data_IF_167630730484
#
_entry.id   IF_167630730484
#
_cell.length_a   1.000
_cell.length_b   1.000
_cell.length_c   1.000
_cell.angle_alpha   90.00
_cell.angle_beta   90.00
_cell.angle_gamma   90.00
#
_symmetry.space_group_name_H-M   'P 1'
#
loop_
_entity.id
_entity.type
_entity.pdbx_description
1 polymer ?
#
# COMPACT_ATOMS: atom_id res chain seq x y z
N UNK A 1 48.40 38.45 39.14
CA UNK A 1 47.85 38.18 37.66
C UNK A 1 46.88 39.54 37.31
N UNK A 2 48.39 40.23 36.35
CA UNK A 2 48.23 41.31 35.71
C UNK A 2 47.07 41.95 35.07
N UNK A 3 46.43 42.64 35.34
CA UNK A 3 44.75 43.32 34.01
C UNK A 3 45.75 44.28 33.35
N UNK A 4 45.55 43.11 32.32
CA UNK A 4 45.87 44.00 30.44
C UNK A 4 45.07 44.25 30.05
N UNK A 5 44.72 45.72 30.14
CA UNK A 5 44.02 46.80 30.02
C UNK A 5 43.99 47.19 29.00
N UNK A 6 43.37 47.17 27.70
CA UNK A 6 43.73 48.05 26.31
C UNK A 6 43.08 49.52 26.83
N UNK A 7 44.23 50.08 26.91
CA UNK A 7 44.02 51.47 26.97
C UNK A 7 43.89 52.12 25.31
N UNK A 8 43.25 52.06 24.72
CA UNK A 8 42.79 52.71 23.24
C UNK A 8 42.58 54.13 23.71
N UNK A 9 43.28 55.27 23.62
CA UNK A 9 42.73 56.44 23.79
C UNK A 9 42.69 57.20 22.11
N UNK A 10 41.60 57.32 21.84
CA UNK A 10 41.13 57.52 20.37
C UNK A 10 40.99 58.83 20.28
N UNK A 11 41.51 59.33 20.74
CA UNK A 11 41.79 61.14 20.61
C UNK A 11 43.36 61.02 19.58
N UNK A 12 43.97 59.86 19.48
CA UNK A 12 45.45 59.72 18.60
C UNK A 12 45.00 59.34 17.47
N UNK A 13 45.48 59.42 16.55
CA UNK A 13 45.73 59.05 14.89
C UNK A 13 46.24 57.05 14.87
N UNK A 14 47.19 57.08 15.74
CA UNK A 14 47.81 56.01 15.94
C UNK A 14 46.72 54.75 16.69
N UNK A 15 46.03 55.39 17.89
CA UNK A 15 45.15 54.77 18.42
C UNK A 15 43.93 54.03 17.89
N UNK A 16 43.49 55.34 16.80
CA UNK A 16 42.71 55.01 16.28
C UNK A 16 42.73 54.02 14.68
N UNK A 17 43.99 53.98 14.03
CA UNK A 17 44.64 53.00 13.53
C UNK A 17 44.66 51.51 13.90
N UNK A 18 45.15 51.80 15.69
CA UNK A 18 44.88 50.07 15.83
C UNK A 18 43.80 49.45 16.44
N UNK A 19 42.64 50.62 16.89
CA UNK A 19 41.52 50.00 16.87
C UNK A 19 40.75 49.72 15.54
N UNK A 20 41.04 50.59 14.54
CA UNK A 20 40.82 50.23 12.93
C UNK A 20 41.09 48.24 12.84
N UNK A 21 42.21 48.33 12.74
CA UNK A 21 42.76 47.12 12.48
C UNK A 21 42.31 46.42 13.39
N UNK A 22 42.01 46.30 14.77
CA UNK A 22 41.41 45.18 15.81
C UNK A 22 39.73 44.73 14.88
N UNK A 23 39.31 45.98 14.96
CA UNK A 23 37.66 46.10 14.68
C UNK A 23 37.68 45.18 13.03
N UNK A 24 38.49 45.48 12.15
CA UNK A 24 38.72 44.86 10.80
C UNK A 24 39.16 43.44 10.76
N UNK A 25 39.98 42.97 11.76
CA UNK A 25 40.61 41.88 12.41
C UNK A 25 39.81 40.79 12.98
N UNK A 26 38.96 41.48 13.66
CA UNK A 26 37.63 40.76 14.61
C UNK A 26 36.79 40.68 13.28
N UNK A 27 36.25 41.39 12.85
CA UNK A 27 35.20 41.35 11.28
C UNK A 27 35.68 40.15 10.45
N UNK A 28 36.72 40.35 9.45
CA UNK A 28 37.42 39.28 8.87
C UNK A 28 37.40 38.09 9.90
N UNK A 29 37.64 37.41 11.02
CA UNK A 29 37.54 36.64 11.82
C UNK A 29 36.50 35.69 11.93
N UNK A 30 35.39 36.83 12.32
CA UNK A 30 33.70 36.52 12.73
C UNK A 30 33.64 36.53 10.72
N UNK A 31 33.82 36.47 9.85
CA UNK A 31 33.51 36.44 8.62
C UNK A 31 34.13 35.14 8.10
N UNK A 32 35.64 34.60 8.51
CA UNK A 32 35.52 33.45 8.24
C UNK A 32 35.60 32.45 8.86
N UNK A 33 34.84 32.69 10.47
CA UNK A 33 34.27 31.59 11.26
C UNK A 33 32.84 31.05 10.41
N UNK A 34 32.10 32.17 10.44
CA UNK A 34 31.02 32.13 9.70
C UNK A 34 31.11 30.94 8.33
N UNK A 35 31.84 31.42 7.41
CA UNK A 35 31.86 30.80 6.38
C UNK A 35 32.06 29.17 6.84
N UNK A 36 33.34 29.15 7.31
CA UNK A 36 33.63 27.81 7.75
C UNK A 36 32.39 26.96 8.94
N UNK A 37 31.84 27.22 9.61
CA UNK A 37 30.40 27.06 10.40
C UNK A 37 29.09 26.24 8.89
N UNK A 38 29.51 27.60 8.25
CA UNK A 38 28.20 26.78 7.18
C UNK A 38 28.51 26.22 6.34
N UNK A 39 29.85 25.86 6.00
CA UNK A 39 30.53 24.82 5.28
C UNK A 39 30.38 23.30 5.96
N UNK A 40 30.48 23.38 7.68
CA UNK A 40 30.56 22.18 8.26
C UNK A 40 28.78 21.67 8.42
N UNK A 41 27.96 22.79 8.52
CA UNK A 41 26.47 22.56 8.70
C UNK A 41 26.11 22.21 7.66
N UNK A 42 26.85 21.76 6.36
CA UNK A 42 26.24 21.70 5.66
C UNK A 42 26.70 19.85 4.77
N UNK A 43 27.53 19.50 5.48
CA UNK A 43 28.33 18.33 5.48
C UNK A 43 27.14 17.27 6.13
N UNK A 44 27.09 15.87 5.13
CA UNK A 44 25.83 14.61 5.22
C UNK A 44 26.17 14.37 7.03
N UNK A 45 27.83 14.38 7.50
CA UNK A 45 28.46 13.96 8.56
C UNK A 45 27.66 14.75 9.72
N UNK A 46 26.98 16.31 10.01
CA UNK A 46 26.66 16.95 10.73
C UNK A 46 25.14 17.05 10.31
N UNK A 47 24.55 16.04 9.35
CA UNK A 47 23.08 16.18 9.44
C UNK A 47 22.52 14.52 10.38
N UNK A 48 23.69 13.91 9.91
CA UNK A 48 23.62 12.60 10.60
C UNK A 48 23.40 12.74 12.41
N UNK A 49 24.24 13.53 12.68
CA UNK A 49 24.14 14.10 14.24
C UNK A 49 23.18 13.99 14.68
N UNK A 50 21.95 14.42 14.35
CA UNK A 50 20.41 14.63 14.56
C UNK A 50 20.08 13.11 14.56
N UNK A 51 19.86 12.48 15.34
CA UNK A 51 19.28 10.69 15.34
C UNK A 51 18.27 10.48 14.50
N UNK A 52 17.57 11.65 14.31
CA UNK A 52 16.05 11.25 13.50
C UNK A 52 16.95 11.58 11.67
N UNK A 53 18.06 12.21 11.76
CA UNK A 53 18.22 12.19 10.34
C UNK A 53 19.09 10.66 9.74
N UNK A 54 19.44 9.71 10.97
CA UNK A 54 20.05 8.77 10.61
C UNK A 54 19.69 7.59 9.53
N UNK A 55 17.78 7.48 9.35
CA UNK A 55 17.59 6.82 7.94
C UNK A 55 18.16 8.02 6.51
N UNK A 56 17.96 9.09 6.53
CA UNK A 56 18.10 9.43 5.28
C UNK A 56 19.41 9.43 5.06
N UNK A 57 20.70 9.40 6.17
CA UNK A 57 21.91 9.16 5.98
C UNK A 57 22.61 8.38 5.42
N UNK A 58 22.17 7.10 5.73
CA UNK A 58 22.29 5.57 5.38
C UNK A 58 21.58 5.33 4.25
N UNK A 59 20.44 5.66 4.00
CA UNK A 59 19.71 5.25 2.73
C UNK A 59 20.65 6.27 1.84
N UNK A 60 20.94 7.41 2.13
CA UNK A 60 21.59 8.52 0.88
C UNK A 60 23.15 7.64 0.58
N UNK A 61 23.69 6.99 1.63
CA UNK A 61 25.44 6.74 1.67
C UNK A 61 25.16 5.44 0.45
N UNK A 62 24.51 4.49 0.33
CA UNK A 62 24.28 3.26 -0.31
C UNK A 62 23.84 3.79 -1.46
N UNK A 63 23.96 4.86 -2.03
CA UNK A 63 22.86 4.95 -3.69
C UNK A 63 24.65 5.67 -4.33
N UNK A 64 23.65 5.73 -5.34
CA UNK A 64 25.20 6.42 -6.52
C UNK A 64 25.22 7.67 -6.26
N UNK A 65 24.41 8.55 -5.17
CA UNK A 65 24.53 10.01 -5.12
C UNK A 65 25.36 10.28 -3.67
N UNK A 66 26.10 9.04 -3.54
CA UNK A 66 26.80 9.50 -1.92
C UNK A 66 28.08 10.09 -1.93
N UNK A 67 28.65 10.59 -3.28
CA UNK A 67 29.54 11.72 -3.40
C UNK A 67 29.38 13.41 -3.23
N UNK A 68 28.01 13.34 -3.54
CA UNK A 68 27.13 14.73 -3.61
C UNK A 68 26.62 15.01 -1.63
N UNK A 69 26.66 16.22 -1.12
CA UNK A 69 26.17 16.76 0.10
C UNK A 69 24.69 16.63 -0.07
N UNK A 70 24.21 16.63 1.01
CA UNK A 70 22.67 16.61 0.78
C UNK A 70 21.98 18.01 0.85
N UNK A 71 23.23 19.00 1.09
CA UNK A 71 22.33 20.22 0.56
C UNK A 71 22.66 20.61 -1.11
N UNK A 72 23.68 19.79 -1.93
CA UNK A 72 23.38 20.31 -3.12
C UNK A 72 22.25 19.37 -3.89
N UNK A 73 21.53 18.77 -3.05
CA UNK A 73 20.30 18.34 -3.28
C UNK A 73 19.12 19.10 -2.47
N UNK A 74 18.94 18.88 -1.51
CA UNK A 74 17.92 19.89 -0.54
C UNK A 74 18.09 21.28 -0.73
N UNK A 75 18.95 21.95 -1.28
CA UNK A 75 19.11 23.97 -0.90
C UNK A 75 18.85 24.19 -2.75
N UNK A 76 17.94 24.47 -2.99
CA UNK A 76 17.96 25.43 -4.45
C UNK A 76 19.11 26.33 -4.68
N UNK A 77 19.94 26.36 -5.57
CA UNK A 77 21.57 27.00 -5.90
C UNK A 77 21.46 28.39 -5.68
N UNK A 78 22.46 29.16 -5.22
CA UNK A 78 22.56 30.62 -4.92
C UNK A 78 22.24 30.82 -3.30
N UNK A 79 23.02 31.91 -3.19
CA UNK A 79 23.43 32.50 -1.87
C UNK A 79 22.02 33.07 -1.65
N UNK A 80 21.08 33.45 -1.70
CA UNK A 80 19.47 33.63 -1.35
C UNK A 80 19.36 32.75 -0.59
N UNK A 81 19.13 31.78 -1.38
CA UNK A 81 18.33 30.47 -1.04
C UNK A 81 19.55 29.56 -0.21
N UNK A 82 20.49 29.88 -0.18
CA UNK A 82 20.95 29.43 1.50
C UNK A 82 21.39 29.67 2.10
N UNK A 83 20.96 31.14 2.17
CA UNK A 83 20.80 31.92 3.50
C UNK A 83 19.30 31.84 3.98
N UNK A 84 17.68 31.22 3.15
CA UNK A 84 16.35 31.69 3.39
C UNK A 84 16.63 30.26 3.86
N UNK A 85 17.54 29.06 3.85
CA UNK A 85 17.74 27.34 3.79
C UNK A 85 18.08 27.43 5.29
N UNK A 86 19.21 28.09 5.62
CA UNK A 86 19.92 28.38 7.08
C UNK A 86 19.15 29.33 7.87
N UNK A 87 17.99 30.21 7.65
CA UNK A 87 16.89 30.69 8.88
C UNK A 87 16.15 29.63 8.47
N UNK A 88 15.35 28.96 7.54
CA UNK A 88 14.55 27.94 7.83
C UNK A 88 14.98 26.84 8.78
N UNK A 89 16.18 26.24 8.97
CA UNK A 89 16.87 25.29 9.51
C UNK A 89 16.66 25.67 11.29
N UNK A 90 16.34 26.63 11.46
CA UNK A 90 16.05 27.08 13.55
C UNK A 90 14.99 26.31 13.29
N UNK A 91 14.19 26.44 12.71
CA UNK A 91 13.00 25.46 12.77
C UNK A 91 13.24 24.03 12.95
N UNK A 92 14.17 23.26 12.38
CA UNK A 92 14.24 22.22 12.39
C UNK A 92 15.32 22.13 14.25
N UNK A 93 15.88 22.85 14.01
CA UNK A 93 16.59 22.60 15.58
C UNK A 93 15.76 23.00 16.96
N UNK A 94 14.78 23.63 16.43
CA UNK A 94 13.64 23.54 17.24
C UNK A 94 12.19 22.52 17.26
N UNK A 95 12.44 21.55 16.65
CA UNK A 95 11.45 20.74 16.52
C UNK A 95 12.51 19.71 17.14
N UNK A 96 13.85 19.22 16.65
CA UNK A 96 14.80 18.38 17.28
C UNK A 96 14.82 18.23 18.75
N UNK A 97 14.93 19.61 19.63
CA UNK A 97 14.92 19.79 21.01
C UNK A 97 13.59 19.71 21.58
N UNK A 98 12.37 19.64 21.14
CA UNK A 98 11.12 19.70 21.48
C UNK A 98 10.21 18.75 20.93
N UNK A 99 11.23 17.53 20.43
CA UNK A 99 10.64 16.20 19.85
C UNK A 99 9.01 16.20 19.23
N UNK A 100 8.88 17.45 18.73
CA UNK A 100 7.75 18.03 18.37
C UNK A 100 7.50 17.41 16.64
N UNK A 101 8.83 16.70 15.86
CA UNK A 101 8.56 16.76 14.34
C UNK A 101 7.48 15.87 14.08
N UNK A 102 7.06 15.59 12.56
CA UNK A 102 5.61 14.67 12.47
C UNK A 102 6.68 13.31 11.92
N UNK A 103 5.77 12.20 11.96
CA UNK A 103 6.37 10.43 11.37
C UNK A 103 5.55 9.80 11.00
N UNK A 104 5.66 10.04 9.49
CA UNK A 104 7.38 10.01 9.16
C UNK A 104 7.52 11.10 8.94
N UNK A 105 9.06 12.07 8.65
CA UNK A 105 9.50 13.22 8.42
C UNK A 105 9.19 12.89 7.22
N UNK A 106 8.76 14.36 6.66
CA UNK A 106 8.26 14.64 5.17
C UNK A 106 9.13 16.14 4.42
N UNK A 107 9.56 16.05 3.22
CA UNK A 107 9.81 17.22 3.00
C UNK A 107 8.11 18.38 2.91
N UNK A 108 8.52 19.83 3.27
CA UNK A 108 7.43 20.86 3.13
C UNK A 108 7.63 20.98 1.54
N UNK A 109 8.80 21.48 1.16
CA UNK A 109 8.46 21.78 -0.40
C UNK A 109 9.14 20.76 -1.37
N UNK A 110 9.16 20.41 -2.48
CA UNK A 110 9.97 19.34 -3.61
C UNK A 110 11.20 19.78 -3.93
N UNK A 111 11.79 18.80 -4.44
CA UNK A 111 13.41 19.26 -4.28
C UNK A 111 12.59 20.01 -6.09
N UNK A 112 13.43 21.32 -6.33
CA UNK A 112 13.13 22.04 -7.99
C UNK A 112 14.10 21.50 -8.74
N UNK A 113 13.10 21.04 -9.85
CA UNK A 113 14.09 20.23 -10.89
C UNK A 113 15.18 20.61 -11.34
N UNK A 114 15.32 21.94 -11.19
CA UNK A 114 17.19 22.61 -11.59
C UNK A 114 18.08 21.91 -11.06
N UNK A 115 18.03 21.48 -9.28
CA UNK A 115 18.83 20.69 -9.01
C UNK A 115 18.99 19.47 -9.66
N UNK A 116 18.42 18.68 -10.00
CA UNK A 116 18.53 17.66 -10.89
C UNK A 116 19.51 17.79 -12.54
N UNK A 117 19.21 19.34 -12.92
CA UNK A 117 19.60 19.66 -14.42
C UNK A 117 20.66 19.63 -14.43
N UNK A 118 21.21 21.08 -13.35
CA UNK A 118 22.63 20.72 -13.06
C UNK A 118 23.62 19.47 -13.74
N UNK A 119 23.53 18.79 -13.24
CA UNK A 119 23.98 17.17 -13.41
C UNK A 119 23.52 16.09 -14.73
N UNK A 120 22.28 16.14 -14.51
CA UNK A 120 21.19 15.56 -15.70
C UNK A 120 20.56 16.68 -16.15
N UNK A 121 21.51 17.23 -17.82
CA UNK A 121 21.32 17.96 -18.54
C UNK A 121 20.69 17.35 -19.80
N UNK A 122 19.75 17.51 -20.87
CA UNK A 122 19.18 16.96 -21.42
C UNK A 122 20.88 16.85 -22.62
N UNK A 123 21.29 17.97 -22.90
CA UNK A 123 22.53 18.30 -23.87
C UNK A 123 23.80 17.59 -23.24
N UNK A 124 23.72 16.80 -22.13
CA UNK A 124 25.29 16.72 -21.60
C UNK A 124 24.84 14.66 -21.50
N UNK A 125 23.60 14.19 -21.64
CA UNK A 125 23.36 12.83 -21.41
C UNK A 125 21.94 12.49 -22.22
N UNK A 126 22.22 11.32 -22.66
CA UNK A 126 21.44 10.68 -23.00
C UNK A 126 20.34 9.67 -22.00
N UNK A 127 19.55 10.10 -21.83
CA UNK A 127 18.67 9.05 -20.93
C UNK A 127 17.95 7.49 -21.58
N UNK A 128 18.78 6.83 -21.29
CA UNK A 128 18.39 5.78 -21.56
C UNK A 128 16.95 4.94 -20.72
N UNK A 129 16.26 4.38 -20.68
CA UNK A 129 15.27 3.65 -19.94
C UNK A 129 15.98 2.32 -20.06
N UNK A 130 15.86 1.57 -19.11
CA UNK A 130 16.36 0.66 -18.81
C UNK A 130 15.32 -0.56 -19.25
N UNK A 131 15.43 -1.75 -20.12
CA UNK A 131 14.22 -2.62 -20.13
C UNK A 131 13.55 -2.22 -21.06
N UNK A 132 12.01 -2.46 -21.21
CA UNK A 132 10.77 -2.39 -22.09
C UNK A 132 10.03 -1.06 -22.61
N UNK A 133 10.16 -0.47 -21.08
CA UNK A 133 9.69 0.76 -21.36
C UNK A 133 10.24 2.24 -22.56
N UNK A 134 8.94 2.87 -22.35
CA UNK A 134 9.42 4.13 -23.86
C UNK A 134 8.98 5.23 -23.22
N UNK A 135 10.06 5.76 -22.88
CA UNK A 135 10.22 7.12 -21.32
C UNK A 135 11.01 8.23 -22.06
N UNK A 136 10.74 8.88 -23.15
CA UNK A 136 10.72 10.29 -23.74
C UNK A 136 10.64 11.79 -22.54
N UNK A 137 11.79 11.40 -22.00
CA UNK A 137 12.22 12.09 -20.83
C UNK A 137 12.04 13.74 -21.81
N UNK A 138 12.79 14.27 -22.71
CA UNK A 138 12.15 15.43 -23.45
C UNK A 138 10.86 15.90 -23.46
N UNK A 139 10.17 15.07 -23.69
CA UNK A 139 8.67 15.20 -23.80
C UNK A 139 8.16 15.80 -22.49
N UNK A 140 8.36 14.52 -21.24
CA UNK A 140 7.92 14.82 -20.10
C UNK A 140 8.45 16.39 -19.26
N UNK A 141 9.70 16.94 -19.57
CA UNK A 141 10.20 17.94 -19.44
C UNK A 141 9.78 19.20 -19.63
N UNK A 142 9.25 19.16 -20.92
CA UNK A 142 8.42 19.96 -21.63
C UNK A 142 6.97 20.11 -21.42
N UNK A 143 6.63 19.01 -20.46
CA UNK A 143 4.95 19.20 -20.07
C UNK A 143 5.16 19.42 -18.33
N UNK A 144 6.05 19.82 -18.01
CA UNK A 144 6.42 20.05 -16.77
C UNK A 144 6.48 18.39 -15.86
N UNK A 145 6.96 18.22 -16.24
CA UNK A 145 6.96 16.71 -15.15
C UNK A 145 8.90 16.85 -14.60
N UNK A 146 7.93 17.07 -13.64
CA UNK A 146 9.81 17.09 -13.11
C UNK A 146 10.54 15.48 -12.61
N UNK A 147 11.86 15.91 -12.56
CA UNK A 147 12.71 14.54 -12.07
C UNK A 147 12.38 13.88 -10.80
N UNK A 148 11.95 14.43 -10.08
CA UNK A 148 11.29 13.46 -8.90
C UNK A 148 9.79 13.49 -8.97
N UNK A 149 9.21 13.15 -9.56
CA UNK A 149 7.82 12.64 -10.09
C UNK A 149 8.24 11.22 -10.11
N UNK A 150 8.61 11.07 -10.80
CA UNK A 150 9.28 9.76 -11.27
C UNK A 150 10.42 8.93 -9.93
N UNK A 151 11.23 9.55 -10.24
CA UNK A 151 12.98 9.26 -9.56
C UNK A 151 12.67 9.42 -7.87
N UNK A 152 11.47 10.13 -7.69
CA UNK A 152 11.81 10.03 -5.90
C UNK A 152 12.20 9.20 -4.75
N UNK A 153 12.50 7.85 -5.39
CA UNK A 153 13.36 6.73 -4.50
C UNK A 153 14.89 7.01 -4.52
N UNK A 154 15.84 8.32 -5.44
CA UNK A 154 17.13 8.37 -5.92
C UNK A 154 18.05 7.81 -4.48
N UNK A 155 17.83 8.76 -3.84
CA UNK A 155 18.66 9.07 -2.47
C UNK A 155 17.91 8.04 -1.30
N UNK A 156 16.76 8.20 -0.98
CA UNK A 156 15.89 7.71 0.09
C UNK A 156 15.19 6.10 0.31
N UNK A 157 14.85 5.92 -1.05
CA UNK A 157 14.25 4.14 -1.62
C UNK A 157 12.98 4.66 -0.80
N UNK A 158 12.61 5.94 -0.64
CA UNK A 158 10.59 6.31 -0.36
C UNK A 158 10.72 5.96 0.76
N UNK A 159 11.08 5.58 1.78
CA UNK A 159 11.57 5.26 2.90
C UNK A 159 10.38 5.89 3.96
N UNK A 160 10.25 6.93 3.58
CA UNK A 160 9.26 8.21 4.15
C UNK A 160 7.25 7.82 3.51
N UNK A 161 7.36 7.70 2.04
CA UNK A 161 5.79 7.51 2.13
C UNK A 161 5.74 6.01 1.96
N UNK A 162 6.43 5.40 2.26
CA UNK A 162 6.01 3.71 2.81
C UNK A 162 6.07 3.65 3.98
N UNK A 163 6.21 4.69 4.80
CA UNK A 163 6.16 5.02 6.60
C UNK A 163 7.18 3.82 7.04
N UNK A 164 8.01 3.48 6.78
CA UNK A 164 9.33 2.65 7.33
C UNK A 164 9.73 3.39 8.81
N UNK A 165 10.16 4.30 8.71
CA UNK A 165 10.61 4.78 9.76
C UNK A 165 9.26 5.47 11.00
N UNK A 166 8.38 5.06 10.99
CA UNK A 166 7.30 4.88 11.90
C UNK A 166 7.62 3.15 12.64
N UNK A 167 8.41 2.39 11.86
CA UNK A 167 8.19 1.45 11.92
C UNK A 167 9.82 0.80 12.76
N UNK A 168 10.61 1.30 12.41
CA UNK A 168 11.49 1.42 12.67
C UNK A 168 12.43 2.34 13.59
N UNK A 169 12.91 2.03 14.26
CA UNK A 169 13.17 3.17 15.62
C UNK A 169 15.01 3.89 14.81
N UNK A 170 15.04 5.25 14.89
CA UNK A 170 16.30 5.77 14.08
C UNK A 170 17.53 5.34 14.40
N UNK A 171 17.56 5.33 15.82
CA UNK A 171 19.09 4.67 15.92
C UNK A 171 19.54 3.04 15.51
N UNK A 172 18.30 2.48 15.18
CA UNK A 172 18.49 0.49 14.48
C UNK A 172 19.11 1.12 13.37
N UNK A 173 19.14 2.29 12.32
CA UNK A 173 19.90 2.21 11.13
C UNK A 173 21.03 1.80 10.92
N UNK A 174 21.36 1.46 10.32
CA UNK A 174 22.51 1.03 9.61
C UNK A 174 23.18 0.27 8.23
N UNK A 175 24.07 1.03 7.24
CA UNK A 175 24.31 0.19 6.27
C UNK A 175 23.37 -0.66 5.80
N UNK A 176 23.38 -2.21 6.23
CA UNK A 176 22.25 -2.89 5.74
C UNK A 176 21.37 -2.56 5.89
N UNK A 177 20.64 -2.53 7.38
CA UNK A 177 19.00 -1.78 6.70
C UNK A 177 19.13 -0.59 5.58
N UNK A 178 19.83 -0.04 6.01
CA UNK A 178 19.57 1.05 4.58
C UNK A 178 19.41 0.11 3.21
N UNK A 179 20.74 -0.59 2.75
CA UNK A 179 20.71 -1.71 1.58
C UNK A 179 19.10 -2.00 1.27
N UNK A 180 18.71 -2.67 2.05
CA UNK A 180 17.25 -3.59 2.26
C UNK A 180 16.55 -2.57 1.85
N UNK A 181 16.12 -1.25 2.30
CA UNK A 181 15.44 -0.37 2.41
C UNK A 181 15.73 0.39 0.58
N UNK A 182 16.49 0.35 0.69
CA UNK A 182 17.13 1.05 -0.89
C UNK A 182 16.97 0.19 -2.17
N UNK A 183 16.26 -1.05 -1.95
CA UNK A 183 16.48 -2.36 -3.07
C UNK A 183 15.90 -1.33 -4.45
N UNK A 184 17.12 -1.35 -5.63
CA UNK A 184 16.12 -0.61 -6.78
C UNK A 184 14.86 -1.34 -7.19
N UNK A 185 14.15 -2.05 -6.31
CA UNK A 185 12.52 -2.79 -6.46
C UNK A 185 11.86 -1.71 -5.59
N UNK A 186 12.35 -1.33 -4.34
CA UNK A 186 11.84 -0.22 -3.77
C UNK A 186 11.36 0.93 -4.05
N UNK A 187 13.27 1.72 -5.19
CA UNK A 187 13.05 2.45 -5.26
C UNK A 187 12.77 2.87 -6.66
N UNK A 188 12.46 2.08 -7.43
CA UNK A 188 11.56 2.48 -8.76
C UNK A 188 10.57 2.91 -8.66
N UNK A 189 9.82 3.65 -9.85
CA UNK A 189 8.51 4.00 -9.26
C UNK A 189 7.64 2.93 -10.48
N UNK A 190 6.35 2.51 -9.80
CA UNK A 190 5.34 1.79 -10.28
C UNK A 190 4.58 1.57 -11.45
N UNK A 191 3.59 1.53 -11.62
CA UNK A 191 3.39 1.66 -12.80
C UNK A 191 1.96 2.49 -12.67
N UNK A 192 1.28 2.86 -11.48
CA UNK A 192 0.15 3.33 -11.49
C UNK A 192 0.54 4.61 -11.36
N UNK A 193 1.99 5.17 -10.72
CA UNK A 193 2.82 6.27 -10.79
C UNK A 193 2.73 6.79 -12.29
N UNK A 194 3.05 6.33 -13.06
CA UNK A 194 2.66 6.63 -14.84
C UNK A 194 1.60 6.45 -15.12
N UNK A 195 0.49 5.90 -14.83
CA UNK A 195 -1.10 5.62 -15.13
C UNK A 195 -2.05 6.55 -14.43
N UNK A 196 -1.78 7.05 -13.17
CA UNK A 196 -2.25 8.39 -12.58
C UNK A 196 -2.19 9.20 -12.87
N UNK A 197 -0.94 9.64 -13.41
CA UNK A 197 -0.61 10.88 -14.04
C UNK A 197 -0.96 11.24 -15.68
N UNK A 198 -0.88 9.85 -16.47
CA UNK A 198 -1.61 9.92 -17.63
C UNK A 198 -2.96 10.06 -17.78
N UNK A 199 -3.80 9.40 -17.06
CA UNK A 199 -5.11 9.12 -16.65
C UNK A 199 -5.59 10.84 -16.50
N UNK A 200 -5.16 11.26 -15.47
CA UNK A 200 -5.09 12.51 -15.10
C UNK A 200 -5.31 13.46 -16.53
N UNK A 201 -4.19 13.63 -16.99
CA UNK A 201 -3.72 14.62 -18.28
C UNK A 201 -4.07 14.40 -19.63
N UNK A 202 -4.83 13.15 -19.70
CA UNK A 202 -5.70 12.45 -20.91
C UNK A 202 -4.55 12.12 -22.03
N UNK A 203 -3.45 11.88 -21.16
CA UNK A 203 -2.66 10.87 -22.38
C UNK A 203 -2.51 9.06 -21.96
N UNK A 204 -2.72 8.82 -23.20
CA UNK A 204 -2.78 7.41 -23.73
C UNK A 204 -2.02 6.31 -22.45
N UNK A 205 -3.21 5.43 -22.30
CA UNK A 205 -2.75 4.41 -21.31
C UNK A 205 -2.35 3.17 -21.69
N UNK A 206 -2.37 2.96 -23.09
CA UNK A 206 -2.60 1.55 -23.52
C UNK A 206 -1.08 1.17 -23.56
N UNK A 207 -0.84 -0.26 -23.43
CA UNK A 207 0.08 -0.78 -23.41
C UNK A 207 1.34 -0.47 -24.22
N UNK A 208 1.12 -1.01 -25.34
CA UNK A 208 2.09 -0.45 -26.24
C UNK A 208 2.72 0.99 -26.76
N UNK A 209 2.13 2.04 -26.08
CA UNK A 209 2.70 3.52 -25.79
C UNK A 209 4.35 3.18 -25.23
N UNK A 210 4.03 2.68 -24.13
CA UNK A 210 5.19 2.17 -23.24
C UNK A 210 5.93 1.69 -23.23
N UNK A 211 5.53 0.42 -23.60
CA UNK A 211 6.05 -1.20 -23.84
C UNK A 211 6.71 -1.40 -25.15
N UNK A 212 7.87 -1.94 -25.54
CA UNK A 212 8.43 -1.87 -26.97
C UNK A 212 7.97 -3.39 -27.05
N UNK A 213 8.21 -4.71 -25.53
CA UNK A 213 8.19 -5.93 -25.99
C UNK A 213 7.19 -6.20 -24.70
N UNK A 214 6.13 -6.36 -24.54
CA UNK A 214 5.07 -6.71 -23.22
C UNK A 214 4.75 -8.14 -23.51
N UNK A 215 5.79 -9.45 -22.35
CA UNK A 215 4.98 -10.18 -22.72
C UNK A 215 4.12 -11.08 -21.91
N UNK A 216 2.74 -10.61 -22.37
CA UNK A 216 1.97 -11.30 -22.53
C UNK A 216 1.48 -12.34 -21.74
N UNK A 217 0.85 -13.15 -20.95
CA UNK A 217 1.16 -14.59 -20.19
C UNK A 217 0.13 -15.54 -21.77
N UNK A 218 1.02 -16.58 -22.18
CA UNK A 218 0.27 -17.37 -23.25
C UNK A 218 -1.37 -17.54 -22.60
N UNK A 219 -1.90 -17.61 -21.56
CA UNK A 219 -2.83 -18.42 -20.61
C UNK A 219 -4.04 -17.21 -20.87
N UNK A 220 -3.21 -15.68 -21.51
CA UNK A 220 -4.49 -14.68 -20.68
C UNK A 220 -5.61 -14.37 -22.23
N UNK A 221 -5.42 -15.29 -23.36
CA UNK A 221 -6.43 -15.32 -23.88
C UNK A 221 -7.23 -16.76 -24.38
N UNK A 222 -6.54 -17.68 -23.23
CA UNK A 222 -7.52 -18.96 -23.16
C UNK A 222 -8.64 -18.99 -22.74
N UNK A 223 -9.60 -19.64 -23.67
CA UNK A 223 -11.37 -20.08 -23.21
C UNK A 223 -11.50 -20.45 -21.77
N UNK A 224 -10.81 -21.02 -20.58
CA UNK A 224 -10.81 -21.08 -19.54
C UNK A 224 -10.44 -20.53 -18.37
N UNK A 225 -9.81 -19.38 -18.81
CA UNK A 225 -9.04 -18.09 -18.24
C UNK A 225 -10.06 -17.84 -17.08
N UNK A 226 -11.76 -18.28 -17.20
CA UNK A 226 -12.74 -17.76 -15.81
C UNK A 226 -12.25 -18.61 -14.90
N UNK A 227 -11.65 -19.73 -15.04
CA UNK A 227 -11.73 -20.66 -13.97
C UNK A 227 -10.16 -21.29 -13.90
N UNK A 228 -9.18 -20.97 -14.84
CA UNK A 228 -8.13 -21.63 -13.91
C UNK A 228 -7.08 -20.02 -13.34
N UNK A 229 -7.43 -18.84 -13.93
CA UNK A 229 -7.09 -17.55 -13.19
C UNK A 229 -6.88 -17.71 -11.90
N UNK A 230 -7.82 -18.13 -10.97
CA UNK A 230 -8.34 -18.01 -9.91
C UNK A 230 -7.15 -18.77 -9.29
N UNK A 231 -6.74 -20.08 -9.76
CA UNK A 231 -6.39 -20.69 -8.94
C UNK A 231 -4.61 -20.04 -9.26
N UNK A 232 -4.29 -19.78 -10.41
CA UNK A 232 -2.89 -19.49 -10.63
C UNK A 232 -2.56 -17.99 -9.86
N UNK A 233 -3.59 -16.89 -9.46
CA UNK A 233 -3.37 -16.24 -8.30
C UNK A 233 -3.52 -16.34 -7.08
N UNK A 234 -3.90 -17.45 -6.51
CA UNK A 234 -3.74 -18.13 -5.05
C UNK A 234 -2.13 -18.49 -5.09
N UNK A 235 -1.20 -19.29 -5.93
CA UNK A 235 -0.15 -19.63 -6.05
C UNK A 235 0.64 -18.18 -6.51
N UNK A 236 0.29 -17.34 -6.88
CA UNK A 236 1.75 -16.31 -7.21
C UNK A 236 0.81 -14.72 -7.78
N UNK A 237 0.13 -13.88 -7.09
CA UNK A 237 -0.80 -13.03 -7.24
C UNK A 237 -0.03 -11.83 -7.85
N UNK A 238 1.44 -11.54 -7.20
CA UNK A 238 2.71 -10.84 -8.32
C UNK A 238 2.77 -10.88 -9.33
N UNK A 239 2.60 -12.15 -9.71
CA UNK A 239 2.66 -12.54 -11.46
C UNK A 239 2.06 -11.45 -11.96
N UNK A 240 0.65 -10.91 -11.62
CA UNK A 240 -0.44 -10.77 -12.14
C UNK A 240 -0.47 -8.58 -11.96
N UNK A 241 0.15 -8.76 -10.56
CA UNK A 241 0.11 -7.47 -10.23
C UNK A 241 1.64 -6.68 -10.81
N UNK A 242 2.63 -7.32 -11.83
CA UNK A 242 3.32 -6.96 -12.52
C UNK A 242 2.66 -5.95 -13.49
N UNK A 243 1.50 -6.03 -14.05
CA UNK A 243 0.48 -5.34 -14.85
C UNK A 243 -0.55 -4.64 -14.65
N UNK A 244 -1.34 -5.36 -13.57
CA UNK A 244 -2.63 -5.34 -13.06
C UNK A 244 -2.52 -4.48 -11.43
N UNK A 245 -1.40 -4.08 -11.15
CA UNK A 245 -1.66 -3.35 -9.89
C UNK A 245 -1.83 -1.73 -9.71
N UNK A 246 -2.48 -1.01 -10.94
CA UNK A 246 -2.37 0.11 -10.94
C UNK A 246 -3.79 0.79 -10.76
N UNK A 247 -4.66 -0.14 -9.81
CA UNK A 247 -5.87 0.55 -9.22
C UNK A 247 -5.73 0.25 -8.21
N UNK A 248 -4.51 0.35 -7.02
CA UNK A 248 -4.24 0.30 -5.85
C UNK A 248 -4.80 1.23 -5.01
N UNK A 249 -6.06 0.68 -3.82
CA UNK A 249 -5.91 1.67 -2.76
C UNK A 249 -5.47 0.99 -1.67
N UNK A 250 -5.20 -0.12 -1.93
CA UNK A 250 -4.24 -1.02 -0.26
C UNK A 250 -2.79 0.02 -0.06
N UNK A 251 -2.60 -0.11 1.32
CA UNK A 251 -1.27 0.64 1.45
C UNK A 251 -0.32 -0.08 1.50
N UNK A 252 0.85 0.41 0.96
CA UNK A 252 2.59 -0.39 0.63
C UNK A 252 2.69 -1.00 1.76
N UNK A 253 3.25 -1.97 2.48
CA UNK A 253 3.93 -2.81 3.31
C UNK A 253 3.16 -3.38 4.08
N UNK A 254 1.57 -3.96 3.69
CA UNK A 254 1.02 -5.01 4.21
C UNK A 254 0.75 -5.84 4.07
N UNK A 255 1.53 -6.98 4.50
CA UNK A 255 1.62 -8.02 3.91
C UNK A 255 -0.42 -8.79 3.83
N UNK A 256 -0.73 -8.63 3.00
CA UNK A 256 -2.58 -9.21 2.85
C UNK A 256 -2.99 -10.77 2.37
N UNK A 257 -3.44 -11.73 2.55
CA UNK A 257 -3.82 -12.36 1.60
C UNK A 257 -4.47 -12.30 0.72
N UNK A 258 -4.04 -13.38 -0.50
CA UNK A 258 -4.00 -12.94 -2.49
C UNK A 258 -6.04 -12.77 -2.24
N UNK A 259 -6.81 -13.31 -1.32
CA UNK A 259 -7.89 -12.89 -0.86
C UNK A 259 -8.31 -11.35 -0.62
N UNK A 260 -7.71 -10.73 0.40
CA UNK A 260 -7.74 -9.67 0.89
C UNK A 260 -7.20 -8.16 -0.05
N UNK A 261 -6.45 -9.04 -1.00
CA UNK A 261 -5.90 -8.60 -2.47
C UNK A 261 -6.91 -8.09 -2.99
N UNK A 262 -7.60 -8.98 -3.54
CA UNK A 262 -8.36 -9.29 -4.71
C UNK A 262 -9.53 -8.53 -4.50
N UNK A 263 -10.15 -8.77 -3.49
CA UNK A 263 -11.46 -7.46 -3.05
C UNK A 263 -11.36 -6.15 -2.49
N UNK A 264 -9.79 -5.70 -2.00
CA UNK A 264 -8.96 -4.27 -1.84
C UNK A 264 -8.99 -3.82 -3.76
N UNK A 265 -8.63 -4.18 -4.12
CA UNK A 265 -8.13 -4.04 -5.74
C UNK A 265 -9.14 -3.73 -6.91
N UNK A 266 -9.27 -2.30 -7.25
CA UNK A 266 -10.23 -1.98 -7.99
C UNK A 266 -9.85 -2.46 -8.84
N UNK A 267 -8.94 -3.05 -10.09
CA UNK A 267 -9.09 -3.81 -11.21
C UNK A 267 -9.67 -5.44 -10.70
N UNK A 268 -9.33 -6.26 -9.81
CA UNK A 268 -9.84 -7.36 -9.45
C UNK A 268 -11.47 -7.41 -8.96
N UNK A 269 -11.63 -6.33 -8.07
CA UNK A 269 -12.88 -6.06 -7.59
C UNK A 269 -13.84 -6.02 -8.69
N UNK A 270 -13.88 -5.25 -9.61
CA UNK A 270 -14.74 -4.61 -10.16
C UNK A 270 -15.15 -6.13 -11.20
N UNK A 271 -14.67 -7.61 -11.64
CA UNK A 271 -15.32 -8.83 -11.61
C UNK A 271 -15.51 -9.53 -10.58
N UNK A 272 -14.94 -9.44 -9.38
CA UNK A 272 -15.17 -10.44 -8.32
C UNK A 272 -16.26 -9.68 -7.36
N UNK A 273 -16.79 -9.01 -7.83
CA UNK A 273 -17.92 -8.50 -6.78
C UNK A 273 -19.51 -8.77 -7.77
N UNK A 274 -19.14 -9.24 -8.37
CA UNK A 274 -20.48 -10.10 -9.32
C UNK A 274 -20.99 -11.41 -8.92
N UNK A 275 -22.33 -11.33 -8.37
CA UNK A 275 -22.83 -12.16 -7.70
C UNK A 275 -22.55 -13.69 -8.69
N UNK A 276 -22.29 -14.90 -8.07
CA UNK A 276 -22.06 -16.16 -8.98
C UNK A 276 -23.54 -16.48 -9.35
N UNK A 277 -23.27 -17.35 -10.07
CA UNK A 277 -24.53 -18.08 -10.77
C UNK A 277 -24.92 -19.22 -9.76
N UNK A 278 -23.75 -19.63 -9.17
CA UNK A 278 -24.01 -21.03 -8.12
C UNK A 278 -25.01 -20.23 -6.85
N UNK A 279 -25.49 -18.99 -6.84
CA UNK A 279 -26.18 -18.59 -5.85
C UNK A 279 -27.27 -18.65 -5.72
N UNK A 280 -28.33 -19.64 -6.40
CA UNK A 280 -29.75 -20.06 -6.39
C UNK A 280 -30.48 -19.91 -5.25
N UNK A 281 -31.47 -19.72 -5.56
CA UNK A 281 -32.79 -19.63 -3.99
C UNK A 281 -32.26 -20.98 -3.19
N UNK A 282 -32.01 -22.26 -4.08
CA UNK A 282 -31.79 -23.38 -3.20
C UNK A 282 -30.44 -23.74 -2.42
N UNK A 283 -29.62 -22.59 -2.36
CA UNK A 283 -28.13 -22.90 -2.30
C UNK A 283 -27.70 -23.29 -1.08
N UNK A 284 -28.79 -22.92 -0.01
CA UNK A 284 -28.36 -23.29 1.44
C UNK A 284 -28.47 -24.84 1.64
N UNK A 285 -29.14 -25.72 0.65
CA UNK A 285 -29.46 -27.13 0.60
C UNK A 285 -28.45 -27.77 -0.72
N UNK A 286 -28.30 -27.46 -1.27
CA UNK A 286 -27.08 -27.50 -2.16
C UNK A 286 -25.75 -27.46 -2.49
N UNK A 287 -25.39 -26.22 -1.46
CA UNK A 287 -23.60 -26.02 -1.55
C UNK A 287 -23.20 -26.95 -1.25
N UNK A 288 -23.32 -27.89 -0.49
CA UNK A 288 -22.51 -29.43 -0.34
C UNK A 288 -21.71 -29.30 -1.24
N UNK A 289 -22.05 -30.05 -1.94
CA UNK A 289 -21.43 -30.61 -3.32
C UNK A 289 -20.47 -29.32 -4.30
N UNK A 290 -20.45 -28.05 -4.03
CA UNK A 290 -19.90 -27.09 -4.38
C UNK A 290 -18.84 -26.39 -3.84
N UNK A 291 -19.24 -26.57 -2.59
CA UNK A 291 -18.32 -26.20 -1.18
C UNK A 291 -17.08 -27.28 -1.14
N UNK A 292 -17.72 -28.72 -1.68
CA UNK A 292 -16.68 -29.51 -1.57
C UNK A 292 -15.88 -29.33 -2.98
N UNK A 293 -15.89 -29.18 -3.67
CA UNK A 293 -15.65 -29.18 -5.30
C UNK A 293 -14.70 -28.00 -5.60
N UNK A 294 -15.23 -26.44 -4.75
CA UNK A 294 -14.01 -25.68 -4.61
C UNK A 294 -14.64 -24.66 -3.37
N UNK A 295 -13.91 -25.10 -2.43
CA UNK A 295 -14.02 -24.20 -1.22
C UNK A 295 -13.19 -22.99 -1.00
N UNK A 296 -12.05 -22.80 -1.91
CA UNK A 296 -11.40 -21.59 -2.02
C UNK A 296 -12.02 -20.54 -2.62
N UNK A 297 -12.72 -21.29 -3.85
CA UNK A 297 -13.66 -20.17 -5.04
C UNK A 297 -14.63 -19.57 -3.70
N UNK A 298 -15.07 -19.75 -3.29
CA UNK A 298 -16.42 -19.52 -1.95
C UNK A 298 -15.38 -18.52 -1.01
N UNK A 299 -14.32 -18.71 -0.60
CA UNK A 299 -13.34 -17.52 0.32
C UNK A 299 -13.04 -16.46 -0.60
N UNK A 300 -13.11 -16.50 -2.02
CA UNK A 300 -13.03 -15.10 -2.39
C UNK A 300 -14.08 -14.17 -2.51
N UNK A 301 -15.17 -14.20 -1.44
CA UNK A 301 -16.50 -13.20 -1.22
C UNK A 301 -16.66 -13.63 0.45
N UNK A 302 -16.62 -14.76 0.56
CA UNK A 302 -16.82 -15.39 2.42
C UNK A 302 -15.36 -15.49 3.04
N UNK A 303 -16.04 -15.53 4.10
CA UNK A 303 -14.75 -15.97 5.23
C UNK A 303 -15.70 -17.26 5.98
N UNK A 304 -14.40 -17.64 6.56
CA UNK A 304 -14.23 -18.69 7.38
C UNK A 304 -15.01 -18.21 8.88
N UNK A 305 -14.40 -17.39 9.32
CA UNK A 305 -15.08 -16.99 11.06
C UNK A 305 -15.66 -15.23 10.64
N UNK A 306 -16.47 -14.87 11.29
CA UNK A 306 -16.34 -13.42 11.31
C UNK A 306 -15.82 -12.38 10.96
N UNK A 307 -16.14 -11.86 10.02
CA UNK A 307 -14.74 -10.27 8.64
C UNK A 307 -14.66 -9.75 10.15
N UNK A 308 -13.29 -9.22 10.21
CA UNK A 308 -12.80 -7.71 10.46
C UNK A 308 -14.07 -6.51 10.58
N UNK A 309 -14.34 -5.69 11.42
CA UNK A 309 -15.46 -4.57 11.23
C UNK A 309 -14.45 -3.82 10.20
N UNK A 310 -13.31 -3.58 9.01
CA UNK A 310 -13.14 -2.97 8.19
C UNK A 310 -12.74 -4.06 7.07
N UNK A 311 -12.92 -5.66 7.09
CA UNK A 311 -13.40 -6.47 5.68
C UNK A 311 -13.72 -5.84 4.73
N UNK A 312 -13.63 -6.19 3.36
CA UNK A 312 -14.21 -6.18 2.47
C UNK A 312 -15.10 -7.59 1.69
N UNK A 313 -14.71 -8.79 3.00
CA UNK A 313 -15.31 -9.63 2.70
C UNK A 313 -17.16 -9.57 2.70
N UNK A 314 -17.80 -10.21 2.34
CA UNK A 314 -19.31 -10.37 2.78
C UNK A 314 -20.03 -10.55 4.27
N UNK A 315 -21.08 -10.05 4.55
CA UNK A 315 -21.64 -10.85 6.29
C UNK A 315 -22.03 -12.24 6.19
N UNK A 316 -21.81 -12.88 5.42
CA UNK A 316 -21.82 -14.10 5.71
C UNK A 316 -20.79 -15.09 6.34
N UNK A 317 -20.24 -15.65 6.83
CA UNK A 317 -19.54 -16.26 6.77
C UNK A 317 -19.52 -18.14 7.95
N UNK A 318 -18.44 -19.42 7.27
CA UNK A 318 -19.08 -20.60 7.56
C UNK A 318 -19.40 -20.71 8.54
N UNK A 319 -18.57 -19.94 10.14
CA UNK A 319 -18.96 -20.53 11.46
C UNK A 319 -20.36 -20.22 12.14
N UNK A 320 -20.82 -19.03 11.12
CA UNK A 320 -22.33 -18.29 11.10
C UNK A 320 -23.91 -19.82 11.17
N UNK A 321 -23.17 -20.62 10.28
CA UNK A 321 -23.78 -21.62 10.00
C UNK A 321 -23.07 -23.38 10.82
N UNK A 322 -21.94 -23.40 10.40
CA UNK A 322 -21.10 -24.24 10.50
C UNK A 322 -20.09 -24.58 11.49
N UNK A 323 -19.80 -23.80 12.50
CA UNK A 323 -19.64 -23.43 13.43
C UNK A 323 -20.48 -23.80 14.54
N UNK A 324 -19.09 -24.73 15.75
CA UNK A 324 -19.65 -24.88 17.28
C UNK A 324 -21.31 -24.56 17.67
N UNK A 325 -22.08 -25.16 17.57
CA UNK A 325 -23.66 -24.70 18.03
C UNK A 325 -23.22 -24.31 19.14
N UNK A 326 -22.92 -23.05 20.22
CA UNK A 326 -23.15 -22.86 21.25
C UNK A 326 -24.71 -23.27 21.96
N UNK A 327 -25.03 -24.78 22.20
CA UNK A 327 -26.11 -25.11 22.41
C UNK A 327 -26.94 -24.17 23.25
N UNK A 328 -28.32 -23.75 23.22
CA UNK A 328 -29.09 -23.03 23.95
C UNK A 328 -29.35 -23.96 25.49
N UNK A 329 -28.45 -23.57 25.98
CA UNK A 329 -28.17 -23.89 27.71
C UNK A 329 -27.23 -23.50 28.58
N UNK A 330 -26.29 -22.67 28.10
CA UNK A 330 -24.78 -22.22 29.25
C UNK A 330 -25.17 -20.57 28.40
N UNK A 331 -25.47 -20.09 29.40
CA UNK A 331 -25.62 -18.44 29.58
C UNK A 331 -24.32 -18.27 30.14
N UNK A 332 -23.46 -17.38 29.66
CA UNK A 332 -23.48 -15.81 30.58
C UNK A 332 -23.69 -14.86 29.71
N UNK A 333 -24.81 -14.56 30.51
CA UNK A 333 -25.35 -12.99 30.97
C UNK A 333 -25.21 -11.94 29.86
N UNK A 334 -25.77 -10.95 29.35
CA UNK A 334 -27.35 -10.84 29.93
C UNK A 334 -28.27 -9.80 28.40
N UNK A 335 -29.79 -9.90 28.91
CA UNK A 335 -30.11 -8.97 28.26
C UNK A 335 -30.66 -8.20 26.88
N UNK A 336 -31.24 -7.94 26.18
CA UNK A 336 -32.03 -7.14 25.44
C UNK A 336 -32.64 -7.81 24.12
N UNK A 337 -33.94 -7.36 23.96
CA UNK A 337 -34.82 -7.81 22.81
C UNK A 337 -35.06 -6.73 21.93
N UNK A 338 -35.70 -7.19 20.71
CA UNK A 338 -36.95 -7.04 20.01
C UNK A 338 -36.59 -7.33 18.60
N UNK A 339 -37.71 -8.88 18.20
CA UNK A 339 -39.21 -8.61 18.04
C UNK A 339 -39.10 -8.48 16.30
N UNK A 340 -39.76 -9.12 15.35
CA UNK A 340 -40.99 -9.01 13.99
C UNK A 340 -40.73 -8.63 12.71
N UNK A 341 -40.92 -9.37 12.25
CA UNK A 341 -41.03 -9.25 10.75
C UNK A 341 -41.69 -10.49 10.02
N UNK A 342 -42.84 -10.88 10.40
CA UNK A 342 -43.54 -12.23 9.90
C UNK A 342 -43.75 -12.26 8.49
N UNK A 343 -43.77 -12.87 7.34
CA UNK A 343 -44.21 -13.63 6.30
C UNK A 343 -44.82 -14.71 6.09
N UNK A 344 -46.73 -14.58 6.34
CA UNK A 344 -47.49 -16.04 6.51
C UNK A 344 -47.05 -16.16 4.49
N UNK A 345 -47.11 -17.56 4.13
CA UNK A 345 -46.95 -18.14 3.02
C UNK A 345 -48.22 -19.21 3.70
N UNK A 346 -49.41 -19.35 2.43
CA UNK A 346 -50.31 -20.24 2.83
C UNK A 346 -50.48 -21.81 1.89
N UNK A 347 -50.47 -22.48 2.86
CA UNK A 347 -50.62 -23.52 2.28
C UNK A 347 -51.35 -24.20 1.24
N UNK A 348 -51.37 -24.75 0.20
CA UNK A 348 -52.18 -25.27 -0.71
C UNK A 348 -52.40 -26.93 0.32
N UNK A 349 -54.13 -26.43 -0.43
CA UNK A 349 -54.58 -28.11 0.26
C UNK A 349 -54.20 -29.48 -0.65
N UNK A 350 -53.65 -30.10 -0.65
CA UNK A 350 -53.58 -31.29 -1.78
C UNK A 350 -53.60 -32.41 -0.45
N UNK A 351 -54.27 -33.56 -1.48
CA UNK A 351 -54.70 -35.10 -0.71
C UNK A 351 -53.28 -35.63 -0.01
N UNK A 352 -53.90 -35.44 1.45
CA UNK A 352 -53.66 -35.87 2.72
C UNK A 352 -53.52 -37.45 2.66
N UNK A 353 -52.29 -37.70 1.77
CA UNK A 353 -51.54 -39.40 2.53
C UNK A 353 -50.91 -39.94 1.02
N UNK A 354 -49.47 -40.25 1.09
CA UNK A 354 -49.39 -41.52 0.86
C UNK A 354 -49.81 -42.17 0.90
N UNK A 355 -49.98 -43.60 -0.61
CA UNK A 355 -50.35 -44.48 -0.57
C UNK A 355 -49.56 -45.50 0.94
N UNK A 356 -50.20 -46.57 1.36
CA UNK A 356 -49.69 -47.21 2.32
C UNK A 356 -48.13 -47.83 1.96
N UNK A 357 -48.22 -48.30 1.19
CA UNK A 357 -46.61 -48.71 0.53
C UNK A 357 -45.89 -47.73 0.02
N UNK A 358 -45.83 -46.49 0.38
CA UNK A 358 -44.80 -45.02 -0.13
C UNK A 358 -43.52 -45.74 0.23
N UNK A 359 -43.04 -46.25 1.34
CA UNK A 359 -41.52 -46.38 1.46
C UNK A 359 -41.19 -47.17 0.89
N UNK A 360 -41.87 -48.62 0.14
CA UNK A 360 -41.68 -49.10 -0.74
C UNK A 360 -40.92 -48.61 -2.20
N UNK A 361 -41.67 -47.73 -2.68
CA UNK A 361 -41.79 -47.26 -3.73
C UNK A 361 -41.15 -46.01 -4.10
N UNK A 362 -41.32 -45.38 -2.83
CA UNK A 362 -40.40 -43.93 -2.77
C UNK A 362 -38.55 -44.16 -3.22
N UNK A 363 -37.89 -45.00 -3.16
CA UNK A 363 -36.67 -44.72 -3.60
C UNK A 363 -36.78 -45.23 -5.38
N UNK A 364 -38.11 -45.66 -5.75
CA UNK A 364 -37.60 -46.05 -7.44
C UNK A 364 -38.25 -44.87 -7.78
N UNK A 365 -39.52 -44.04 -6.91
CA UNK A 365 -39.54 -42.46 -7.38
C UNK A 365 -39.02 -41.63 -7.42
N UNK A 366 -38.02 -41.55 -6.45
CA UNK A 366 -37.05 -40.39 -6.67
C UNK A 366 -35.83 -40.87 -7.20
N UNK A 367 -35.55 -42.09 -8.03
CA UNK A 367 -34.56 -42.48 -8.88
C UNK A 367 -35.00 -42.01 -10.48
N UNK A 368 -36.76 -41.96 -10.61
CA UNK A 368 -37.16 -41.85 -11.44
C UNK A 368 -37.32 -40.64 -11.68
N UNK A 369 -37.92 -39.81 -11.05
CA UNK A 369 -38.18 -38.56 -11.03
C UNK A 369 -37.17 -37.86 -10.50
N UNK A 370 -36.31 -37.99 -9.63
CA UNK A 370 -35.49 -36.82 -9.14
C UNK A 370 -35.90 -36.33 -8.05
N UNK A 371 -34.98 -36.00 -7.19
CA UNK A 371 -34.68 -34.76 -6.40
C UNK A 371 -35.26 -33.69 -6.27
N UNK A 372 -34.61 -33.31 -7.99
CA UNK A 372 -34.38 -31.68 -8.47
C UNK A 372 -35.72 -31.54 -9.05
N UNK A 373 -37.06 -32.01 -9.17
CA UNK A 373 -38.04 -31.16 -9.26
C UNK A 373 -38.83 -30.48 -8.46
N UNK A 374 -38.44 -30.71 -7.36
CA UNK A 374 -39.24 -29.15 -6.51
C UNK A 374 -40.26 -29.93 -5.60
N UNK A 375 -40.77 -30.59 -6.20
CA UNK A 375 -42.24 -30.70 -6.03
C UNK A 375 -42.79 -31.78 -4.53
N UNK A 376 -41.77 -32.15 -3.53
CA UNK A 376 -41.98 -32.98 -2.66
C UNK A 376 -41.59 -32.18 -1.38
N UNK A 377 -41.00 -30.54 -2.05
CA UNK A 377 -40.66 -29.99 -0.63
C UNK A 377 -41.68 -28.95 -0.68
N UNK A 378 -42.84 -28.59 -1.66
CA UNK A 378 -43.56 -28.12 -1.24
C UNK A 378 -44.68 -28.27 -0.77
N UNK A 379 -45.08 -29.27 -0.07
CA UNK A 379 -46.01 -30.57 0.53
C UNK A 379 -45.00 -30.63 1.86
N UNK A 380 -43.71 -30.18 1.88
CA UNK A 380 -43.49 -31.03 3.48
C UNK A 380 -41.92 -30.42 4.02
N UNK A 381 -42.08 -29.77 5.10
CA UNK A 381 -40.35 -29.48 5.50
C UNK A 381 -39.20 -30.73 5.49
N UNK A 382 -38.50 -30.15 4.93
CA UNK A 382 -37.10 -30.99 4.71
C UNK A 382 -36.75 -31.78 5.85
N UNK A 383 -37.02 -31.35 7.67
CA UNK A 383 -36.94 -32.09 8.36
C UNK A 383 -37.38 -33.14 8.66
N UNK A 384 -38.07 -33.52 7.96
CA UNK A 384 -39.13 -34.53 8.06
C UNK A 384 -38.35 -35.69 7.53
N UNK A 385 -37.77 -35.78 6.87
CA UNK A 385 -37.20 -36.55 5.49
C UNK A 385 -35.83 -37.10 6.37
N UNK A 386 -35.17 -36.08 7.32
CA UNK A 386 -34.40 -36.24 8.46
C UNK A 386 -34.25 -38.02 9.15
N UNK A 387 -35.21 -38.29 9.86
CA UNK A 387 -35.44 -39.05 10.83
C UNK A 387 -35.52 -40.41 9.76
N UNK A 388 -35.92 -40.63 8.83
CA UNK A 388 -35.56 -41.91 7.91
C UNK A 388 -34.70 -42.03 7.31
N UNK A 389 -33.90 -40.80 6.88
CA UNK A 389 -32.62 -41.04 6.45
C UNK A 389 -31.53 -41.17 7.09
N UNK A 390 -31.24 -40.70 8.26
CA UNK A 390 -30.47 -40.52 9.09
C UNK A 390 -29.90 -41.88 10.00
N UNK A 391 -31.21 -42.56 10.44
CA UNK A 391 -31.63 -43.75 11.34
C UNK A 391 -31.36 -45.15 10.88
N UNK A 392 -30.76 -45.01 9.58
CA UNK A 392 -30.50 -46.07 8.79
C UNK A 392 -31.62 -47.22 8.64
N UNK A 393 -33.12 -46.70 8.48
CA UNK A 393 -34.41 -47.60 8.25
C UNK A 393 -34.58 -48.77 9.55
N UNK A 394 -34.46 -48.43 10.51
CA UNK A 394 -34.92 -49.58 11.87
C UNK A 394 -35.94 -48.82 12.32
N UNK A 395 -37.34 -48.74 11.87
CA UNK A 395 -38.51 -49.24 12.69
C UNK A 395 -39.72 -49.91 11.51
#
# INVERSE_FOLDING_TARGET
>A
MGKWRLKLDLSTTENRLKAFILVCGLLIFIGVATVGAIQITMEPDFCQSCHEMRPEYYTWQVTSHRQFRCTECHIEPGLASLLIHKISAVKEVYLHFTGTYPRPIKMENPIPNNTCKKCHSPGNRQFTVSGDLIIPHDRHDAKGVYCVDCHSGVAHGEIAKRKVTTRIQFLAWNETVAREQTDGKLAKPKMNTCLECHTKRNVTTRCEACHKTIAIPTNHEQEDWWYQHGRLAMKDIDYCNKCHSFSLQTQEGTKVSTRDYVRGNVFCYTCHRKWPQSHTADWKIVHKHSARKDKDGCFICHDQNKPAVNSTATTTYCAKCHGPTVLPGQTTFTGGSNQNGGVQSGKPQGPSSHPSNWRQIHPKYVKEKGTGTGRCFECHDTSNCFRCHTNGGKT
#
